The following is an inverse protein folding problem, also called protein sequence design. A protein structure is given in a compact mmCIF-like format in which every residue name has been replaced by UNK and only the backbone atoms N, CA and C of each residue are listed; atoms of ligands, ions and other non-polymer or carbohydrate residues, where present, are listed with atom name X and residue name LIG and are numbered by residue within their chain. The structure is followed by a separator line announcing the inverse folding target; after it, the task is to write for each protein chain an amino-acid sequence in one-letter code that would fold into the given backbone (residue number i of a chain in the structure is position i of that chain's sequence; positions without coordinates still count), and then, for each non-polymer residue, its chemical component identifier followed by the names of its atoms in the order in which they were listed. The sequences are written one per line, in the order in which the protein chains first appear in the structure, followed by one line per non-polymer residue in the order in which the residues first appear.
data_IF_646025780229
#
_entry.id   IF_646025780229
#
_cell.length_a   1.000
_cell.length_b   1.000
_cell.length_c   1.000
_cell.angle_alpha   90.00
_cell.angle_beta   90.00
_cell.angle_gamma   90.00
#
_symmetry.space_group_name_H-M   'P 1'
#
loop_
_entity.id
_entity.type
_entity.pdbx_description
1 polymer ?
#
# COMPACT_ATOMS: atom_id res chain seq x y z
N UNK A 1 -0.93 -3.92 18.63
CA UNK A 1 -1.64 -5.18 18.08
C UNK A 1 -0.33 -6.25 18.05
N UNK A 2 0.04 -7.38 18.12
CA UNK A 2 1.06 -8.23 17.77
C UNK A 2 0.43 -9.04 16.49
N UNK A 3 0.97 -8.33 15.48
CA UNK A 3 0.92 -9.20 14.29
C UNK A 3 1.76 -10.67 13.98
N UNK A 4 0.66 -11.50 13.76
CA UNK A 4 1.80 -12.97 13.56
C UNK A 4 1.98 -12.92 12.02
N UNK A 5 2.84 -13.68 11.80
CA UNK A 5 3.28 -14.18 10.00
C UNK A 5 1.70 -14.86 9.36
N UNK A 6 0.95 -15.61 10.02
CA UNK A 6 -0.54 -15.57 9.36
C UNK A 6 -1.26 -14.51 9.20
N UNK A 7 -1.54 -13.89 10.05
CA UNK A 7 -2.01 -12.24 9.60
C UNK A 7 -1.51 -12.13 8.53
N UNK A 8 -0.03 -11.57 8.53
CA UNK A 8 0.37 -10.91 7.17
C UNK A 8 0.28 -11.73 5.98
N UNK A 9 0.21 -13.29 6.10
CA UNK A 9 -0.07 -13.75 4.53
C UNK A 9 -1.51 -14.05 4.05
N UNK A 10 -2.57 -13.67 5.37
CA UNK A 10 -3.75 -13.34 4.97
C UNK A 10 -4.04 -12.25 4.03
N UNK A 11 -3.36 -11.02 4.66
CA UNK A 11 -3.94 -9.82 4.44
C UNK A 11 -3.19 -9.62 2.67
N UNK A 12 -1.83 -10.66 2.83
CA UNK A 12 -1.29 -10.32 1.16
C UNK A 12 -1.84 -11.08 0.40
N UNK A 13 -3.03 -11.70 0.65
CA UNK A 13 -3.62 -11.98 -0.27
C UNK A 13 -4.46 -11.19 -1.06
N UNK A 14 -5.15 -10.54 0.01
CA UNK A 14 -5.66 -8.88 -0.06
C UNK A 14 -5.51 -7.71 -0.68
N UNK A 15 -4.22 -7.34 -0.37
CA UNK A 15 -3.26 -6.81 -0.93
C UNK A 15 -3.22 -6.78 -2.63
N UNK A 16 -2.53 -8.41 -2.80
CA UNK A 16 -2.25 -8.53 -3.64
C UNK A 16 -3.38 -8.75 -5.04
N UNK A 17 -4.61 -8.61 -4.74
CA UNK A 17 -6.06 -8.97 -5.06
C UNK A 17 -5.96 -7.51 -6.06
N UNK A 18 -6.04 -6.33 -4.96
CA UNK A 18 -6.26 -4.78 -4.99
C UNK A 18 -5.12 -4.34 -5.82
N UNK A 19 -3.85 -4.94 -6.33
CA UNK A 19 -2.67 -5.01 -6.58
C UNK A 19 -3.29 -4.85 -8.41
N UNK A 20 -3.94 -6.15 -8.26
CA UNK A 20 -4.27 -6.50 -10.20
C UNK A 20 -5.81 -5.97 -10.20
N UNK A 21 -6.63 -5.39 -9.61
CA UNK A 21 -7.62 -4.99 -9.79
C UNK A 21 -8.96 -6.00 -10.03
N UNK A 22 -8.93 -6.81 -8.79
CA UNK A 22 -9.82 -7.87 -8.64
C UNK A 22 -10.74 -6.64 -7.61
N UNK A 23 -10.12 -5.74 -6.84
CA UNK A 23 -10.83 -4.90 -6.03
C UNK A 23 -10.64 -3.59 -6.46
N UNK A 24 -11.36 -2.84 -6.48
CA UNK A 24 -11.58 -1.33 -6.60
C UNK A 24 -10.81 -0.51 -5.45
N UNK A 25 -11.29 -0.95 -4.35
CA UNK A 25 -10.95 -0.19 -3.06
C UNK A 25 -9.55 0.06 -3.12
N UNK A 26 -9.72 1.10 -2.04
CA UNK A 26 -8.19 1.76 -2.06
C UNK A 26 -7.47 1.08 -1.01
N UNK A 27 -5.69 0.92 -0.97
CA UNK A 27 -5.35 0.46 0.46
C UNK A 27 -5.57 1.16 1.16
N UNK A 28 -6.13 0.47 2.55
CA UNK A 28 -6.24 0.93 3.69
C UNK A 28 -4.90 1.20 4.24
N UNK A 29 -4.83 2.13 5.55
CA UNK A 29 -3.46 2.42 6.42
C UNK A 29 -3.27 1.11 6.73
N UNK A 30 -4.27 0.17 7.61
CA UNK A 30 -4.10 -1.37 8.20
C UNK A 30 -2.97 -1.88 6.76
N UNK A 31 -3.16 -2.21 5.60
CA UNK A 31 -2.73 -3.01 4.50
C UNK A 31 -1.49 -2.26 4.83
N UNK A 32 -1.49 -0.83 4.62
CA UNK A 32 0.09 -0.62 4.25
C UNK A 32 1.16 -0.86 5.10
N UNK A 33 0.45 -0.50 6.58
CA UNK A 33 1.28 -0.71 7.97
C UNK A 33 1.78 -1.98 7.73
N UNK A 34 0.84 -3.58 7.03
CA UNK A 34 1.36 -5.12 6.80
C UNK A 34 2.09 -4.88 6.07
N UNK A 35 2.42 -4.24 5.23
CA UNK A 35 3.13 -4.09 4.15
C UNK A 35 4.50 -3.97 4.68
N UNK A 36 4.58 -2.69 5.27
CA UNK A 36 5.83 -2.28 5.81
C UNK A 36 6.55 -2.86 6.82
N UNK A 37 5.62 -3.75 7.69
CA UNK A 37 5.75 -4.60 8.76
C UNK A 37 6.29 -6.15 7.44
N UNK A 38 5.88 -6.36 6.85
CA UNK A 38 6.29 -7.76 5.73
C UNK A 38 7.63 -7.18 5.26
N UNK A 39 7.80 -5.90 4.92
CA UNK A 39 9.69 -5.52 4.28
C UNK A 39 10.52 -5.18 5.36
N UNK A 40 10.23 -4.69 6.59
CA UNK A 40 11.30 -4.60 7.32
C UNK A 40 11.01 -6.69 7.84
N UNK A 41 10.80 -7.36 8.09
CA UNK A 41 10.71 -8.77 8.56
C UNK A 41 11.33 -9.64 7.63
N UNK A 42 11.94 -8.76 6.68
CA UNK A 42 11.86 -9.64 5.04
C UNK A 42 11.20 -10.80 5.06
N UNK A 43 10.05 -10.68 5.24
CA UNK A 43 9.26 -11.64 4.80
C UNK A 43 8.79 -11.73 3.13
N UNK A 44 8.81 -10.86 2.11
CA UNK A 44 9.01 -10.11 1.28
C UNK A 44 9.85 -9.80 0.79
N UNK A 45 10.44 -10.12 -0.60
CA UNK A 45 11.68 -9.19 -1.60
C UNK A 45 12.59 -9.04 -0.59
N UNK A 46 13.41 -10.44 0.03
CA UNK A 46 14.40 -9.88 0.90
C UNK A 46 15.50 -9.54 0.78
N UNK A 47 15.65 -9.05 -1.11
CA UNK A 47 17.03 -8.58 -1.26
C UNK A 47 16.77 -7.40 -1.85
N UNK A 48 15.20 -6.81 -1.64
CA UNK A 48 15.43 -5.01 -2.89
C UNK A 48 14.14 -4.24 -1.85
N UNK A 49 13.54 -5.12 -1.16
CA UNK A 49 12.28 -4.80 -0.05
C UNK A 49 12.91 -3.07 0.60
N UNK A 50 14.25 -3.24 1.10
CA UNK A 50 14.25 -2.63 2.54
C UNK A 50 14.94 -1.30 1.56
N UNK A 51 15.09 -1.26 0.22
CA UNK A 51 15.27 -0.04 -0.27
C UNK A 51 13.82 1.30 -0.75
N UNK A 52 13.03 0.26 -0.80
CA UNK A 52 11.70 1.34 -0.77
C UNK A 52 10.91 1.24 0.41
N UNK A 53 11.26 0.81 1.92
CA UNK A 53 10.86 1.26 2.87
C UNK A 53 10.74 2.22 3.18
N UNK A 54 11.26 3.55 2.94
CA UNK A 54 11.00 4.85 2.97
C UNK A 54 10.36 5.38 2.06
N UNK A 55 9.83 4.87 1.17
CA UNK A 55 9.01 5.17 0.29
C UNK A 55 7.42 4.89 0.86
N UNK A 56 7.47 3.84 0.89
CA UNK A 56 6.28 2.99 1.99
C UNK A 56 5.87 4.17 3.25
N UNK A 57 7.17 4.18 4.13
CA UNK A 57 6.85 4.96 5.37
C UNK A 57 6.44 6.59 5.30
N UNK A 58 7.08 7.48 3.90
CA UNK A 58 6.81 8.45 3.49
C UNK A 58 5.61 8.84 2.73
N UNK A 59 4.59 7.80 2.80
CA UNK A 59 3.32 8.02 2.12
C UNK A 59 2.52 8.87 3.15
N UNK A 60 1.78 10.07 2.95
CA UNK A 60 0.93 10.72 3.80
C UNK A 60 -0.10 10.00 4.50
N UNK A 61 0.06 10.43 5.63
CA UNK A 61 -1.17 9.64 6.65
C UNK A 61 -2.22 10.36 6.41
N UNK A 62 -3.38 9.41 6.07
CA UNK A 62 -4.78 10.05 5.16
C UNK A 62 -5.27 9.15 6.44
N UNK A 63 -5.70 10.46 7.23
CA UNK A 63 -6.76 9.75 8.34
C UNK A 63 -8.22 9.96 7.52
N UNK A 64 -8.27 8.27 7.78
CA UNK A 64 -10.13 7.94 7.05
C UNK A 64 -10.57 8.63 8.20
N UNK A 65 -11.52 10.38 7.50
CA UNK A 65 -12.53 10.88 7.94
C UNK A 65 -13.88 9.49 8.60
N UNK A 66 -13.76 9.21 9.62
CA UNK A 66 -15.37 8.80 10.13
C UNK A 66 -16.34 9.23 9.19
N UNK A 67 -17.06 8.31 8.18
CA UNK A 67 -18.47 8.76 7.90
C UNK A 67 -19.28 8.60 8.93
N UNK A 68 -19.38 8.92 10.05
CA UNK A 68 -19.94 9.55 10.57
C UNK A 68 -20.74 10.48 11.01
N UNK A 69 -22.23 10.66 10.56
CA UNK A 69 -22.77 11.78 10.38
C UNK A 69 -22.86 13.03 11.20
N UNK A 70 -22.48 14.03 10.39
CA UNK A 70 -23.04 15.64 10.72
C UNK A 70 -23.63 16.33 9.66
N UNK A 71 -25.00 16.53 9.08
CA UNK A 71 -25.21 17.25 8.79
C UNK A 71 -24.85 18.86 8.35
N UNK A 72 -24.35 19.37 8.08
CA UNK A 72 -23.93 21.27 7.80
C UNK A 72 -23.34 21.65 6.56
N UNK A 73 -24.05 21.97 5.61
CA UNK A 73 -24.60 23.58 4.93
C UNK A 73 -23.56 22.59 3.69
N UNK A 74 -24.44 22.59 2.94
CA UNK A 74 -23.98 23.11 0.90
C UNK A 74 -22.81 23.55 0.87
N UNK A 75 -22.36 23.32 -0.52
CA UNK A 75 -21.02 23.47 -1.46
C UNK A 75 -19.68 23.25 -0.85
N UNK A 76 -19.60 23.63 -0.11
CA UNK A 76 -18.07 23.87 0.70
C UNK A 76 -17.70 22.57 0.72
N UNK A 77 -18.38 21.28 1.31
CA UNK A 77 -18.06 20.14 1.62
C UNK A 77 -18.10 19.29 0.32
N UNK A 78 -18.35 19.56 -0.66
CA UNK A 78 -18.48 18.85 -1.61
C UNK A 78 -16.67 19.07 -2.50
N UNK A 79 -15.92 19.90 -2.23
CA UNK A 79 -14.67 20.12 -2.65
C UNK A 79 -13.43 19.34 -1.91
N UNK A 80 -14.06 19.33 -0.86
CA UNK A 80 -13.21 18.96 0.78
C UNK A 80 -13.79 17.55 0.16
N UNK A 81 -14.27 17.15 0.05
CA UNK A 81 -14.92 15.70 0.05
C UNK A 81 -14.12 15.02 -1.44
N UNK A 82 -14.47 16.07 -2.35
CA UNK A 82 -13.41 15.17 -3.72
C UNK A 82 -11.72 15.59 -3.53
N UNK A 83 -11.54 16.15 -2.52
CA UNK A 83 -10.05 16.18 -2.28
C UNK A 83 -9.74 15.51 -1.69
N UNK A 84 -10.18 15.08 -0.52
CA UNK A 84 -10.16 13.72 0.33
C UNK A 84 -10.09 12.56 -0.80
N UNK A 85 -10.73 12.32 -1.78
CA UNK A 85 -11.26 11.21 -2.19
C UNK A 85 -9.88 10.99 -3.44
N UNK A 86 -9.56 12.33 -3.65
CA UNK A 86 -8.20 12.77 -5.21
C UNK A 86 -6.85 11.96 -4.13
N UNK A 87 -6.82 12.10 -2.76
CA UNK A 87 -6.03 11.85 -1.99
C UNK A 87 -5.75 10.48 -1.84
N UNK A 88 -6.47 9.95 -1.22
CA UNK A 88 -7.15 8.68 -1.22
C UNK A 88 -6.49 7.34 -2.16
N UNK A 89 -7.02 7.72 -3.70
CA UNK A 89 -6.71 7.78 -4.73
C UNK A 89 -5.31 7.71 -5.04
N UNK A 90 -4.98 8.90 -5.17
CA UNK A 90 -3.63 8.92 -5.25
C UNK A 90 -2.49 8.43 -4.44
N UNK A 91 -2.51 8.71 -2.79
CA UNK A 91 -1.95 7.47 -2.16
C UNK A 91 -1.83 6.15 -2.38
N UNK A 92 -3.31 5.32 -2.88
CA UNK A 92 -3.01 4.04 -3.44
C UNK A 92 -2.78 3.91 -4.63
N UNK A 93 -2.41 4.76 -5.80
CA UNK A 93 -1.54 4.73 -6.72
C UNK A 93 0.37 4.60 -6.39
N UNK A 94 0.40 5.26 -5.64
CA UNK A 94 1.67 5.61 -4.88
C UNK A 94 2.08 3.92 -4.42
N UNK A 95 1.51 3.23 -3.35
CA UNK A 95 1.56 2.19 -2.75
C UNK A 95 1.60 1.04 -4.27
N UNK A 96 0.28 0.93 -5.13
CA UNK A 96 0.52 0.22 -6.47
C UNK A 96 2.03 0.13 -7.23
N UNK A 97 2.62 1.58 -7.83
CA UNK A 97 3.99 2.46 -8.28
C UNK A 97 5.26 1.29 -7.31
N UNK A 98 5.33 1.28 -6.01
CA UNK A 98 5.97 1.09 -5.05
C UNK A 98 6.17 -0.76 -5.75
N UNK A 99 5.28 -1.55 -4.82
CA UNK A 99 4.43 -2.84 -5.21
C UNK A 99 5.16 -3.36 -6.60
N UNK A 100 4.80 -2.58 -7.59
CA UNK A 100 5.20 -3.21 -9.02
C UNK A 100 6.19 -3.07 -9.59
N UNK A 101 7.44 -1.73 -8.40
CA UNK A 101 8.59 -1.40 -8.43
C UNK A 101 9.62 -2.49 -7.91
N UNK A 102 9.18 -2.96 -6.72
CA UNK A 102 9.86 -4.09 -6.06
C UNK A 102 9.34 -5.38 -6.60
N UNK A 103 8.55 -5.68 -7.36
CA UNK A 103 8.64 -6.97 -7.87
C UNK A 103 9.13 -7.29 -9.00
N UNK A 104 9.44 -5.72 -9.88
CA UNK A 104 10.45 -5.74 -11.07
C UNK A 104 11.75 -5.73 -10.92
N UNK A 105 12.07 -5.11 -9.89
CA UNK A 105 13.27 -5.09 -8.86
C UNK A 105 13.78 -6.56 -8.68
N UNK A 106 12.56 -7.15 -7.93
CA UNK A 106 13.35 -8.53 -7.56
C UNK A 106 13.50 -9.81 -8.35
N UNK A 107 12.16 -9.39 -9.60
CA UNK A 107 12.96 -10.37 -10.80
C UNK A 107 13.75 -10.33 -11.66
N UNK A 108 13.97 -9.22 -11.51
CA UNK A 108 15.24 -8.58 -12.15
C UNK A 108 16.49 -9.26 -11.57
N UNK A 109 16.58 -9.41 -10.12
CA UNK A 109 17.85 -9.94 -9.27
C UNK A 109 17.54 -11.08 -9.68
N UNK A 110 16.76 -11.90 -9.52
CA UNK A 110 16.78 -13.36 -9.44
C UNK A 110 17.29 -13.76 -10.72
N UNK A 111 16.73 -13.07 -12.00
CA UNK A 111 17.23 -13.29 -13.46
C UNK A 111 19.47 -12.99 -13.54
N UNK A 112 19.29 -11.98 -12.90
CA UNK A 112 20.54 -11.54 -12.97
C UNK A 112 21.76 -12.57 -12.15
N UNK A 113 20.94 -13.06 -11.14
CA UNK A 113 21.68 -14.30 -10.55
C UNK A 113 21.72 -15.43 -11.57
N UNK A 114 20.47 -16.09 -11.58
CA UNK A 114 20.44 -17.18 -12.72
C UNK A 114 21.13 -17.25 -13.80
N UNK A 115 21.31 -16.41 -14.60
CA UNK A 115 21.62 -16.24 -16.27
C UNK A 115 23.17 -15.21 -16.17
N UNK A 116 23.55 -14.34 -15.22
CA UNK A 116 24.76 -14.07 -14.89
C UNK A 116 24.14 -12.72 -15.96
N UNK A 117 24.15 -11.57 -15.10
CA UNK A 117 25.12 -9.98 -15.75
C UNK A 117 26.58 -9.21 -15.20
#
# INVERSE_FOLDING_TARGET
MTRTVQDVKFALHTIMDKLVGNHSEPFSTEEIEILIFAFESNILFDNVAHKFLPSLKGLPEIHEADSSGVESEDEASEQEQSYQENLITERSDMVKSILLTVFKENIFYDVKIRFGA
#
